data_IF_509259626259
#
_entry.id   IF_509259626259
#
_cell.length_a   1.000
_cell.length_b   1.000
_cell.length_c   1.000
_cell.angle_alpha   90.00
_cell.angle_beta   90.00
_cell.angle_gamma   90.00
#
_symmetry.space_group_name_H-M   'P 1'
#
loop_
_entity.id
_entity.type
_entity.pdbx_description
1 polymer ?
#
# COMPACT_ATOMS: atom_id res chain seq x y z
N UNK A 1 11.65 -1.92 -20.04
CA UNK A 1 12.84 -1.67 -19.36
C UNK A 1 12.55 -0.44 -18.66
N UNK A 2 12.27 1.18 -18.89
CA UNK A 2 12.05 2.18 -18.92
C UNK A 2 11.33 2.26 -17.20
N UNK A 3 10.10 1.92 -17.68
CA UNK A 3 8.84 1.25 -16.38
C UNK A 3 9.66 0.65 -15.38
N UNK A 4 10.33 -0.18 -15.65
CA UNK A 4 10.79 -1.24 -14.65
C UNK A 4 12.05 -0.21 -13.73
N UNK A 5 12.86 0.62 -14.19
CA UNK A 5 13.41 1.85 -13.35
C UNK A 5 12.46 2.78 -12.85
N UNK A 6 11.32 2.70 -13.16
CA UNK A 6 10.30 3.82 -12.58
C UNK A 6 9.52 3.28 -11.12
N UNK A 7 10.17 1.81 -11.19
CA UNK A 7 9.31 0.99 -10.26
C UNK A 7 10.50 1.11 -9.22
N UNK A 8 11.54 1.08 -9.20
CA UNK A 8 12.97 1.01 -8.47
C UNK A 8 12.81 2.15 -7.72
N UNK A 9 12.89 3.04 -8.22
CA UNK A 9 13.00 4.41 -8.22
C UNK A 9 11.59 4.69 -7.28
N UNK A 10 10.15 4.64 -6.93
CA UNK A 10 9.24 5.06 -5.90
C UNK A 10 9.19 3.70 -4.92
N UNK A 11 9.65 2.39 -5.40
CA UNK A 11 10.22 1.65 -4.23
C UNK A 11 8.54 0.89 -3.51
N UNK A 12 8.48 0.95 -2.04
CA UNK A 12 7.33 0.41 -1.59
C UNK A 12 5.90 1.58 -1.69
N UNK A 13 6.61 3.07 -2.28
CA UNK A 13 5.14 3.89 -2.32
C UNK A 13 4.24 3.83 -3.18
N UNK A 14 5.32 2.38 -4.27
CA UNK A 14 4.10 2.15 -5.52
C UNK A 14 3.54 1.37 -5.05
N UNK A 15 4.20 0.37 -3.92
CA UNK A 15 2.90 -0.94 -3.98
C UNK A 15 1.95 -0.49 -2.92
N UNK A 16 2.22 0.66 -2.07
CA UNK A 16 1.16 1.51 -0.96
C UNK A 16 0.20 2.37 -1.85
N UNK A 17 0.63 2.70 -2.61
CA UNK A 17 -0.55 3.81 -3.60
C UNK A 17 -1.40 2.49 -4.62
N UNK A 18 -0.72 1.10 -4.94
CA UNK A 18 -2.02 0.83 -5.68
C UNK A 18 -2.31 -0.20 -5.08
N UNK A 19 -2.21 -0.45 -3.84
CA UNK A 19 -2.79 -1.33 -2.77
C UNK A 19 -4.01 -0.46 -2.23
N UNK A 20 -3.72 1.18 -1.87
CA UNK A 20 -4.68 1.73 -1.41
C UNK A 20 -5.61 1.82 -2.24
N UNK A 21 -5.41 1.87 -4.25
CA UNK A 21 -6.00 2.10 -5.27
C UNK A 21 -7.13 0.87 -5.43
N UNK A 22 -6.88 0.15 -4.91
CA UNK A 22 -7.52 -1.61 -5.10
C UNK A 22 -8.48 -1.33 -4.08
N UNK A 23 -7.90 -1.07 -2.84
CA UNK A 23 -8.47 -1.20 -1.47
C UNK A 23 -9.95 -0.06 -1.52
N UNK A 24 -9.65 1.10 -2.53
CA UNK A 24 -10.39 2.14 -2.12
C UNK A 24 -11.32 2.78 -3.04
N UNK A 25 -10.60 2.22 -4.10
CA UNK A 25 -11.46 2.27 -5.41
C UNK A 25 -11.63 1.45 -6.47
N UNK A 26 -13.47 1.58 -6.39
CA UNK A 26 -14.31 0.43 -7.06
C UNK A 26 -13.81 -0.03 -9.02
N UNK A 27 -13.99 -0.92 -9.41
CA UNK A 27 -13.39 -1.31 -10.23
C UNK A 27 -14.02 -0.67 -11.79
N UNK A 28 -15.12 -0.26 -11.31
CA UNK A 28 -16.18 0.64 -12.42
C UNK A 28 -15.77 2.15 -12.41
N UNK A 29 -15.10 2.23 -11.60
CA UNK A 29 -14.59 4.04 -11.23
C UNK A 29 -13.39 4.12 -12.43
N UNK A 30 -13.25 5.31 -13.03
CA UNK A 30 -12.65 5.78 -13.62
C UNK A 30 -11.16 6.99 -13.25
N UNK A 31 -9.82 6.38 -13.09
CA UNK A 31 -8.92 7.13 -11.86
C UNK A 31 -8.43 8.66 -13.23
N UNK A 32 -8.46 9.59 -12.79
CA UNK A 32 -7.35 10.59 -13.69
C UNK A 32 -5.76 10.46 -12.66
N UNK A 33 -4.91 10.24 -13.92
CA UNK A 33 -3.77 10.09 -12.95
C UNK A 33 -2.58 10.99 -14.17
N UNK A 34 -1.92 11.57 -13.82
CA UNK A 34 -0.59 12.20 -14.69
C UNK A 34 -0.17 10.98 -15.58
N UNK A 35 0.30 11.37 -17.03
CA UNK A 35 -0.21 10.32 -18.00
C UNK A 35 1.65 9.49 -17.94
N UNK A 36 2.59 9.77 -17.42
CA UNK A 36 4.08 9.40 -16.87
C UNK A 36 3.84 8.04 -15.61
N UNK A 37 2.49 8.01 -15.23
CA UNK A 37 2.22 6.80 -14.18
C UNK A 37 0.69 6.17 -14.91
N UNK A 38 0.29 6.55 -15.84
CA UNK A 38 -1.06 5.99 -15.79
C UNK A 38 -1.60 4.65 -15.89
N UNK A 39 -0.21 4.22 -17.22
CA UNK A 39 -0.29 3.17 -18.05
C UNK A 39 0.60 2.27 -16.53
N UNK A 40 0.55 2.66 -15.38
CA UNK A 40 1.72 1.71 -14.37
C UNK A 40 -0.07 1.90 -13.40
N UNK A 41 -0.67 2.43 -13.72
CA UNK A 41 -1.96 2.19 -12.53
C UNK A 41 -2.88 0.90 -13.52
N UNK A 42 -3.09 1.10 -14.66
CA UNK A 42 -3.65 0.34 -15.56
C UNK A 42 -3.22 -0.95 -15.54
N UNK A 43 -1.88 -1.20 -15.49
CA UNK A 43 -1.02 -2.55 -15.25
C UNK A 43 -1.50 -3.39 -13.96
N UNK A 44 -1.41 -2.88 -13.14
CA UNK A 44 -1.42 -2.94 -11.62
C UNK A 44 -2.30 -3.03 -10.78
N UNK A 45 -3.62 -1.99 -11.16
CA UNK A 45 -4.34 -1.65 -10.69
C UNK A 45 -5.38 -2.78 -11.00
N UNK A 46 -5.66 -2.49 -12.46
CA UNK A 46 -6.48 -3.08 -13.17
C UNK A 46 -7.98 -1.67 -13.20
N UNK A 47 -8.18 -0.65 -13.63
CA UNK A 47 -8.44 0.25 -13.00
C UNK A 47 -8.46 1.30 -14.75
N UNK A 48 -10.06 1.29 -14.87
CA UNK A 48 -9.97 3.06 -15.95
C UNK A 48 -9.08 4.11 -15.83
N UNK A 49 -8.35 4.37 -17.04
CA UNK A 49 -7.63 5.76 -16.79
C UNK A 49 -7.88 6.09 -18.03
N UNK A 50 -8.43 7.63 -17.50
CA UNK A 50 -8.86 8.90 -18.52
C UNK A 50 -7.53 9.04 -19.03
N UNK A 51 -6.23 9.28 -18.79
CA UNK A 51 -4.99 9.98 -19.45
C UNK A 51 -4.15 9.01 -19.69
N UNK A 52 -4.19 8.00 -20.71
CA UNK A 52 -3.44 6.88 -21.03
C UNK A 52 -2.07 7.98 -22.10
N UNK A 53 -0.89 7.09 -21.45
CA UNK A 53 0.36 7.44 -22.31
C UNK A 53 0.30 6.86 -23.62
N UNK A 54 -0.28 6.82 -24.30
CA UNK A 54 -0.34 6.58 -25.79
C UNK A 54 -0.31 7.30 -26.28
N UNK A 55 0.92 8.57 -26.73
CA UNK A 55 1.43 9.27 -26.96
C UNK A 55 1.47 9.95 -28.40
N UNK A 56 0.52 8.86 -29.36
CA UNK A 56 0.42 8.53 -30.75
C UNK A 56 0.26 9.49 -31.95
N UNK A 57 -1.06 10.47 -31.05
CA UNK A 57 -1.47 11.74 -31.95
C UNK A 57 -1.47 12.84 -31.12
N UNK A 58 -1.51 13.83 -32.02
CA UNK A 58 -1.23 15.33 -31.50
C UNK A 58 -2.32 15.69 -30.80
N UNK A 59 -3.37 14.88 -30.96
CA UNK A 59 -5.09 15.44 -30.15
C UNK A 59 -5.24 14.85 -28.80
N UNK A 60 -4.62 13.97 -28.74
CA UNK A 60 -3.98 12.98 -27.06
C UNK A 60 -3.07 13.96 -26.62
N UNK A 61 -2.23 14.71 -27.59
CA UNK A 61 -1.08 15.54 -26.52
C UNK A 61 -1.52 16.99 -25.82
N UNK A 62 -2.55 17.33 -26.93
CA UNK A 62 -3.67 18.69 -26.58
C UNK A 62 -4.39 18.09 -25.57
N UNK A 63 -5.00 17.42 -25.27
CA UNK A 63 -5.89 16.63 -24.20
C UNK A 63 -5.22 16.67 -23.37
N UNK A 64 -3.91 16.17 -22.66
CA UNK A 64 -2.76 15.90 -21.90
C UNK A 64 -2.75 17.32 -21.18
N UNK A 65 -2.35 18.07 -22.37
CA UNK A 65 -1.69 19.45 -21.92
C UNK A 65 -2.76 20.48 -21.81
N UNK A 66 -4.01 20.17 -21.95
CA UNK A 66 -4.90 20.91 -20.89
C UNK A 66 -5.48 20.42 -19.91
N UNK A 67 -5.59 19.13 -19.73
CA UNK A 67 -5.78 18.57 -18.13
C UNK A 67 -4.83 19.15 -17.53
N UNK A 68 -3.70 18.79 -17.46
CA UNK A 68 -2.10 19.67 -16.42
C UNK A 68 -2.55 20.81 -16.77
N UNK A 69 -2.50 21.45 -17.40
CA UNK A 69 -2.98 23.13 -17.25
C UNK A 69 -4.20 23.29 -16.28
N UNK A 70 -5.00 22.70 -16.01
CA UNK A 70 -6.25 23.16 -15.61
C UNK A 70 -6.12 22.55 -13.99
N UNK A 71 -4.76 21.62 -13.66
CA UNK A 71 -4.46 21.91 -12.64
C UNK A 71 -3.78 23.19 -11.81
N UNK A 72 -3.70 23.90 -12.43
CA UNK A 72 -2.84 25.78 -12.10
C UNK A 72 -4.43 26.45 -12.14
N UNK A 73 -5.56 26.08 -11.94
CA UNK A 73 -6.69 27.08 -12.10
C UNK A 73 -7.25 26.70 -10.69
N UNK A 74 -8.22 27.74 -11.05
CA UNK A 74 -9.12 27.61 -9.11
C UNK A 74 -10.06 25.94 -9.78
N UNK A 75 -10.23 25.55 -8.30
CA UNK A 75 -11.21 24.12 -8.28
C UNK A 75 -12.12 24.07 -8.78
N UNK A 76 -12.83 24.86 -8.99
CA UNK A 76 -13.78 25.06 -10.03
C UNK A 76 -14.09 25.03 -11.66
N UNK A 77 -12.36 25.53 -12.21
CA UNK A 77 -12.07 25.64 -12.96
C UNK A 77 -11.94 24.16 -13.60
N UNK A 78 -11.30 23.76 -12.80
CA UNK A 78 -10.59 22.11 -13.02
C UNK A 78 -11.73 21.53 -13.35
N UNK A 79 -12.99 21.12 -12.05
CA UNK A 79 -13.61 20.64 -12.21
C UNK A 79 -15.13 21.09 -13.69
N UNK A 80 -15.25 22.15 -13.84
CA UNK A 80 -15.79 22.23 -15.07
C UNK A 80 -15.19 21.55 -16.44
N UNK A 81 -13.82 22.03 -16.57
CA UNK A 81 -12.63 21.24 -17.54
C UNK A 81 -12.65 19.85 -17.53
N UNK A 82 -12.76 19.00 -16.30
CA UNK A 82 -12.28 17.78 -16.53
C UNK A 82 -13.77 17.33 -16.69
N UNK A 83 -15.13 17.53 -16.25
CA UNK A 83 -16.44 17.29 -16.45
C UNK A 83 -16.70 15.98 -17.54
N UNK A 84 -16.69 16.34 -18.39
CA UNK A 84 -16.21 15.63 -20.13
C UNK A 84 -16.24 14.14 -19.48
N UNK A 85 -14.71 14.00 -18.93
CA UNK A 85 -14.34 13.03 -18.19
C UNK A 85 -14.95 11.70 -17.48
N UNK A 86 -15.39 12.41 -16.74
CA UNK A 86 -16.40 11.95 -15.25
C UNK A 86 -15.51 10.80 -14.60
N UNK A 87 -14.02 11.63 -14.26
CA UNK A 87 -13.42 10.90 -13.26
C UNK A 87 -14.00 10.54 -11.83
N UNK A 88 -14.06 9.47 -11.08
CA UNK A 88 -14.09 8.96 -9.83
C UNK A 88 -13.13 9.35 -8.59
N UNK A 89 -11.86 9.07 -9.60
CA UNK A 89 -10.49 9.29 -8.41
C UNK A 89 -9.54 10.74 -9.10
N UNK A 90 -9.01 11.07 -8.34
CA UNK A 90 -7.49 11.63 -9.45
C UNK A 90 -6.17 10.79 -8.05
N UNK A 91 -5.38 10.45 -8.85
CA UNK A 91 -3.91 10.14 -8.50
C UNK A 91 -3.10 11.33 -8.79
N UNK A 92 -2.61 12.09 -7.68
CA UNK A 92 -1.87 13.46 -7.81
C UNK A 92 0.02 13.12 -7.38
N UNK A 93 1.02 13.46 -7.65
CA UNK A 93 2.06 13.08 -7.32
C UNK A 93 2.99 14.35 -7.17
N UNK A 94 4.20 14.18 -6.03
CA UNK A 94 4.52 15.18 -5.81
C UNK A 94 5.75 15.94 -6.25
N UNK A 95 6.19 14.96 -7.98
CA UNK A 95 6.76 15.52 -8.76
C UNK A 95 6.68 17.11 -9.67
N UNK A 96 5.02 17.43 -9.47
CA UNK A 96 5.24 18.82 -9.43
C UNK A 96 6.08 19.52 -8.63
N UNK A 97 6.30 19.87 -7.85
CA UNK A 97 7.05 20.92 -6.69
C UNK A 97 8.29 20.00 -6.98
N UNK A 98 9.00 19.38 -7.23
CA UNK A 98 10.23 18.97 -7.11
C UNK A 98 10.72 18.90 -8.81
N UNK A 99 10.46 18.43 -9.21
CA UNK A 99 10.93 18.91 -10.98
C UNK A 99 10.93 19.84 -11.22
N UNK A 100 12.90 20.62 -11.27
CA UNK A 100 12.89 21.71 -12.02
C UNK A 100 13.39 21.76 -13.56
N UNK A 101 13.08 20.44 -14.21
CA UNK A 101 13.69 20.50 -15.54
C UNK A 101 12.75 20.85 -16.09
N UNK A 102 13.19 21.17 -17.34
CA UNK A 102 12.72 21.99 -18.96
C UNK A 102 11.36 21.00 -18.98
N UNK A 103 11.55 20.10 -18.86
CA UNK A 103 10.05 19.29 -19.14
C UNK A 103 9.48 18.88 -18.14
N UNK A 104 9.25 19.41 -17.14
CA UNK A 104 8.08 19.79 -16.03
C UNK A 104 7.01 19.95 -16.23
N UNK A 105 5.82 19.63 -16.15
CA UNK A 105 4.36 20.25 -16.58
C UNK A 105 4.72 21.50 -16.37
N UNK A 106 5.29 22.33 -14.96
CA UNK A 106 5.41 23.64 -14.79
C UNK A 106 5.93 24.44 -15.69
N UNK A 107 6.70 24.06 -16.61
CA UNK A 107 7.80 24.58 -17.46
C UNK A 107 7.25 24.18 -18.85
N UNK A 108 6.36 23.22 -18.84
CA UNK A 108 5.37 23.33 -20.16
C UNK A 108 4.46 23.90 -20.21
N UNK A 109 3.24 24.21 -18.75
CA UNK A 109 2.28 25.51 -19.21
C UNK A 109 2.44 26.55 -18.71
N UNK A 110 3.93 27.18 -19.00
CA UNK A 110 4.67 28.34 -18.67
C UNK A 110 3.96 29.13 -17.93
N UNK A 111 3.33 28.00 -16.45
CA UNK A 111 3.07 28.41 -15.14
C UNK A 111 3.96 28.20 -13.96
N UNK A 112 5.19 28.77 -14.11
CA UNK A 112 6.34 29.11 -13.37
C UNK A 112 5.47 29.34 -11.60
N UNK A 113 4.26 30.49 -11.69
CA UNK A 113 3.87 30.83 -10.70
C UNK A 113 2.75 30.02 -9.88
N UNK A 114 3.23 29.36 -8.88
CA UNK A 114 2.09 28.23 -7.91
C UNK A 114 1.09 29.63 -7.42
N UNK A 115 0.21 30.20 -7.93
CA UNK A 115 -1.13 30.84 -7.09
C UNK A 115 -1.85 30.16 -5.87
N UNK A 116 -1.70 30.73 -4.52
CA UNK A 116 -2.56 30.47 -3.63
C UNK A 116 -3.65 29.99 -3.81
N UNK A 117 -4.73 30.28 -4.78
CA UNK A 117 -6.11 30.17 -5.12
C UNK A 117 -6.35 29.10 -6.23
N UNK A 118 -4.75 28.07 -6.57
CA UNK A 118 -4.59 27.50 -7.42
C UNK A 118 -5.04 25.73 -6.91
N UNK A 119 -5.66 24.58 -7.88
CA UNK A 119 -6.11 23.36 -6.88
C UNK A 119 -4.46 23.12 -6.79
N UNK A 120 -3.61 23.20 -7.54
CA UNK A 120 -2.69 22.13 -7.49
C UNK A 120 -1.64 22.65 -6.32
N UNK A 121 -2.11 24.02 -5.96
CA UNK A 121 -1.46 24.57 -4.40
C UNK A 121 -2.29 24.20 -3.15
N UNK A 122 -3.84 23.67 -3.23
CA UNK A 122 -4.78 23.15 -2.06
C UNK A 122 -4.45 21.38 -2.40
N UNK A 123 -3.73 21.35 -3.47
CA UNK A 123 -3.88 19.66 -3.28
C UNK A 123 -2.36 19.05 -2.63
N UNK A 124 -1.16 20.48 -2.79
CA UNK A 124 -0.13 20.00 -1.91
C UNK A 124 -0.08 20.77 -0.73
N UNK A 125 -0.96 21.29 0.35
CA UNK A 125 -0.60 21.95 1.08
C UNK A 125 -2.05 22.39 1.99
N UNK A 126 -2.96 22.30 1.63
CA UNK A 126 -4.04 22.65 1.81
C UNK A 126 -5.54 21.34 1.08
N UNK A 127 -5.12 19.91 1.53
CA UNK A 127 -5.69 19.19 0.75
C UNK A 127 -7.15 19.79 1.67
N UNK A 128 -7.33 20.01 2.80
CA UNK A 128 -8.25 20.30 3.89
C UNK A 128 -9.21 21.16 3.62
N UNK A 129 -8.71 22.04 2.78
CA UNK A 129 -9.25 23.66 1.81
C UNK A 129 -10.29 23.57 0.54
N UNK A 130 -9.73 22.07 0.20
CA UNK A 130 -10.25 21.46 -0.44
C UNK A 130 -11.81 21.30 -0.92
N UNK A 131 -13.29 21.34 -1.09
CA UNK A 131 -14.66 21.16 -1.15
C UNK A 131 -15.18 20.02 -2.21
N UNK A 132 -14.24 19.96 -3.33
CA UNK A 132 -14.81 18.22 -3.93
C UNK A 132 -13.97 17.60 -4.21
N UNK A 133 -12.71 17.32 -3.61
CA UNK A 133 -11.83 17.09 -4.25
C UNK A 133 -11.64 16.19 -2.16
N UNK A 134 -11.69 14.94 -1.64
CA UNK A 134 -11.45 14.34 -0.56
C UNK A 134 -10.06 13.90 -0.74
N UNK A 135 -8.87 13.67 0.41
CA UNK A 135 -8.04 13.14 -0.13
C UNK A 135 -8.18 11.93 0.96
N UNK A 136 -8.49 10.60 -0.15
CA UNK A 136 -8.25 9.30 0.25
C UNK A 136 -7.29 8.52 0.62
N UNK A 137 -5.93 9.05 0.45
CA UNK A 137 -4.73 8.21 0.54
C UNK A 137 -3.37 9.09 -0.08
N UNK A 138 -2.50 8.79 1.14
CA UNK A 138 -0.98 9.67 0.99
C UNK A 138 0.01 8.88 1.10
N UNK A 139 1.02 8.90 0.40
CA UNK A 139 2.49 8.47 0.07
C UNK A 139 3.31 9.65 0.56
N UNK A 140 4.85 8.98 0.91
CA UNK A 140 5.82 10.38 0.31
C UNK A 140 5.60 10.89 -0.77
N UNK A 141 5.13 10.13 -2.15
CA UNK A 141 5.44 10.31 -3.50
C UNK A 141 4.10 10.99 -4.20
N UNK A 142 2.77 10.55 -3.28
CA UNK A 142 1.65 9.69 -4.12
C UNK A 142 0.37 10.03 -3.19
N UNK A 143 -0.80 11.24 -3.68
CA UNK A 143 -1.90 11.52 -2.85
C UNK A 143 -2.91 11.03 -3.78
N UNK A 144 -4.05 9.94 -3.70
CA UNK A 144 -5.29 9.69 -3.84
C UNK A 144 -7.01 10.38 -3.61
N UNK A 145 -7.25 11.53 -4.61
CA UNK A 145 -8.66 12.18 -3.91
C UNK A 145 -9.33 11.34 -5.17
N UNK A 146 -10.66 11.70 -4.26
CA UNK A 146 -11.99 10.84 -4.50
C UNK A 146 -12.91 12.55 -5.00
N UNK A 147 -13.29 12.39 -5.89
CA UNK A 147 -14.71 13.51 -6.51
C UNK A 147 -15.76 13.11 -5.46
N UNK A 148 -16.42 13.92 -4.29
CA UNK A 148 -17.38 13.68 -3.89
C UNK A 148 -18.54 12.18 -4.14
N UNK A 149 -17.93 11.22 -3.56
CA UNK A 149 -18.55 10.19 -3.05
C UNK A 149 -18.29 9.47 -2.01
N UNK A 150 -19.04 9.37 -1.39
CA UNK A 150 -19.30 9.01 0.16
C UNK A 150 -18.12 7.77 0.85
N UNK A 151 -16.91 8.46 0.57
CA UNK A 151 -15.90 7.63 1.07
C UNK A 151 -15.10 8.06 2.97
N UNK A 152 -15.29 7.26 3.77
CA UNK A 152 -14.55 7.63 5.25
C UNK A 152 -13.28 8.60 5.06
N UNK A 153 -12.65 8.96 5.65
CA UNK A 153 -11.74 9.97 5.84
C UNK A 153 -10.78 8.84 6.78
N UNK A 154 -9.63 8.55 6.56
CA UNK A 154 -8.62 7.71 6.61
C UNK A 154 -7.66 8.95 7.27
N UNK A 155 -7.18 9.12 8.89
CA UNK A 155 -6.05 10.12 8.99
C UNK A 155 -4.74 9.86 7.96
N UNK A 156 -4.78 11.05 7.49
CA UNK A 156 -3.59 10.85 6.08
C UNK A 156 -2.52 10.93 6.87
N UNK A 157 -1.33 9.72 6.26
CA UNK A 157 -0.03 9.85 6.84
C UNK A 157 0.77 11.42 6.35
N UNK A 158 1.46 12.03 7.17
CA UNK A 158 2.09 13.49 7.00
C UNK A 158 2.86 12.74 5.46
N UNK A 159 3.25 13.92 5.29
CA UNK A 159 4.18 13.56 4.21
C UNK A 159 5.39 14.85 4.25
N UNK A 160 6.70 15.22 4.36
CA UNK A 160 7.29 16.09 4.70
C UNK A 160 7.29 17.11 3.41
N UNK A 161 7.17 16.22 1.79
CA UNK A 161 6.78 17.20 0.61
C UNK A 161 5.74 18.15 0.61
N UNK A 162 4.78 17.36 1.50
CA UNK A 162 3.43 18.28 1.50
C UNK A 162 3.14 19.17 2.94
N UNK A 163 4.24 19.51 3.55
CA UNK A 163 4.09 20.71 4.69
C UNK A 163 4.46 21.89 4.05
N UNK A 164 3.50 22.71 4.20
CA UNK A 164 4.16 24.25 3.63
C UNK A 164 4.99 25.05 4.39
N UNK A 165 5.19 24.52 6.08
CA UNK A 165 5.90 24.66 6.75
C UNK A 165 7.59 24.81 6.61
N UNK A 166 7.54 23.35 5.91
CA UNK A 166 9.19 22.75 5.14
C UNK A 166 9.75 23.74 3.45
N UNK A 167 8.65 24.17 3.50
CA UNK A 167 8.94 25.63 2.26
C UNK A 167 8.84 26.97 3.21
N UNK A 168 9.78 27.45 2.81
CA UNK A 168 9.69 29.17 3.34
C UNK A 168 8.96 29.65 2.62
N UNK A 169 7.90 30.53 3.49
CA UNK A 169 7.04 31.74 3.06
C UNK A 169 7.81 32.92 2.64
N UNK A 170 8.38 33.30 1.36
CA UNK A 170 8.97 34.76 0.84
C UNK A 170 7.81 35.50 0.44
N UNK A 171 7.54 36.37 1.71
CA UNK A 171 6.54 37.58 1.71
C UNK A 171 5.62 38.04 0.13
N UNK A 172 7.15 38.51 -0.79
CA UNK A 172 7.18 39.21 -1.83
C UNK A 172 7.80 38.34 -2.96
N UNK A 173 7.53 36.52 -2.99
CA UNK A 173 7.55 36.03 -4.12
C UNK A 173 6.80 34.89 -4.18
N UNK A 174 6.07 35.39 -5.47
CA UNK A 174 4.82 34.44 -5.59
C UNK A 174 5.21 32.83 -6.22
N UNK A 175 6.13 32.54 -5.74
CA UNK A 175 7.14 31.70 -5.89
C UNK A 175 7.86 30.67 -4.84
N UNK A 176 7.17 29.30 -4.99
CA UNK A 176 8.70 28.05 -4.51
C UNK A 176 10.05 28.57 -4.88
N UNK A 177 10.63 29.31 -4.08
CA UNK A 177 12.14 29.44 -4.42
C UNK A 177 12.74 28.23 -4.68
N UNK A 178 13.01 28.32 -5.89
CA UNK A 178 13.97 26.96 -6.25
C UNK A 178 15.05 26.40 -4.95
N UNK A 179 15.38 27.59 -4.39
CA UNK A 179 16.73 27.08 -3.45
C UNK A 179 15.78 26.21 -2.18
N UNK A 180 14.31 26.54 -1.61
CA UNK A 180 13.82 25.83 -0.65
C UNK A 180 13.51 24.79 -1.43
N UNK A 181 13.30 24.50 -2.36
CA UNK A 181 12.78 23.06 -2.69
C UNK A 181 14.12 22.21 -2.48
N UNK A 182 15.20 22.93 -3.49
CA UNK A 182 16.86 21.70 -2.51
C UNK A 182 16.73 22.12 -1.27
N UNK A 183 16.69 22.78 -0.28
CA UNK A 183 16.53 22.84 0.88
C UNK A 183 15.71 21.37 1.35
N UNK A 184 14.77 21.42 1.16
CA UNK A 184 13.68 20.62 1.38
C UNK A 184 14.13 19.01 1.14
N UNK A 185 14.63 19.47 -0.78
CA UNK A 185 15.59 18.28 -1.20
C UNK A 185 16.58 17.58 -0.24
N UNK A 186 17.69 18.10 -0.15
CA UNK A 186 18.72 17.70 1.02
C UNK A 186 18.49 17.41 2.38
N UNK A 187 17.30 18.59 2.39
CA UNK A 187 17.03 17.71 4.28
C UNK A 187 16.75 16.01 4.43
N UNK A 188 15.77 16.26 3.12
CA UNK A 188 14.93 14.46 2.85
C UNK A 188 16.11 13.93 2.10
N UNK A 189 16.92 13.80 1.40
CA UNK A 189 18.36 13.02 1.04
C UNK A 189 19.07 13.13 2.07
N UNK A 190 19.19 13.79 3.37
CA UNK A 190 20.14 13.54 4.31
C UNK A 190 19.33 12.68 5.35
N UNK A 191 18.02 12.59 5.27
CA UNK A 191 17.63 11.84 6.61
C UNK A 191 17.10 10.64 5.90
N UNK A 192 17.06 10.32 4.68
CA UNK A 192 17.36 9.05 4.11
C UNK A 192 18.95 8.63 3.80
N UNK A 193 19.94 9.10 3.46
CA UNK A 193 21.12 8.86 4.12
C UNK A 193 21.52 8.27 5.64
N UNK A 194 21.25 9.23 6.52
CA UNK A 194 20.83 8.68 7.98
C UNK A 194 20.24 7.57 8.31
N UNK A 195 19.07 7.34 7.35
CA UNK A 195 18.11 5.84 7.97
C UNK A 195 18.90 4.88 7.15
N UNK A 196 19.36 4.85 5.90
CA UNK A 196 20.51 3.73 5.64
C UNK A 196 21.29 3.27 6.12
N UNK A 197 21.96 4.12 6.65
CA UNK A 197 23.48 3.84 7.73
C UNK A 197 22.59 3.57 9.15
N UNK A 198 21.36 4.08 9.70
CA UNK A 198 20.71 2.66 10.77
C UNK A 198 20.65 1.91 10.25
N UNK A 199 19.62 1.34 8.98
CA UNK A 199 19.21 0.19 8.38
C UNK A 199 20.82 -0.70 8.71
N UNK A 200 21.74 -0.39 8.42
CA UNK A 200 23.14 -0.89 8.05
C UNK A 200 23.40 -1.68 9.77
N UNK A 201 23.41 -0.49 10.44
CA UNK A 201 24.15 -0.75 11.75
C UNK A 201 22.80 -1.82 12.51
N UNK A 202 21.30 -1.82 12.46
CA UNK A 202 20.54 -2.73 12.47
C UNK A 202 20.97 -4.15 11.95
N UNK A 203 21.30 -4.70 10.94
CA UNK A 203 21.59 -5.53 10.40
C UNK A 203 23.07 -6.16 10.92
N UNK A 204 23.86 -5.19 11.34
CA UNK A 204 24.84 -5.26 12.02
C UNK A 204 24.67 -5.80 13.95
N UNK A 205 23.80 -5.54 13.82
CA UNK A 205 23.06 -5.76 15.72
C UNK A 205 23.91 -4.62 16.43
N UNK A 206 24.25 -3.33 16.04
CA UNK A 206 25.00 -2.23 16.47
C UNK A 206 23.11 -1.28 16.73
N UNK A 207 22.69 -1.79 17.66
CA UNK A 207 21.15 -1.57 17.80
C UNK A 207 21.29 0.00 18.41
N UNK A 208 22.59 0.46 19.48
CA UNK A 208 22.20 1.76 20.11
C UNK A 208 22.96 2.49 19.06
N UNK A 209 24.11 2.46 18.10
CA UNK A 209 24.15 3.36 16.66
C UNK A 209 22.65 3.62 15.99
N UNK A 210 21.97 2.72 15.85
CA UNK A 210 20.53 2.63 14.91
C UNK A 210 19.71 4.19 15.28
N UNK A 211 19.59 3.25 16.94
CA UNK A 211 18.74 4.32 17.63
C UNK A 211 19.02 5.67 17.72
N UNK A 212 20.55 5.54 17.54
CA UNK A 212 20.75 7.34 17.29
C UNK A 212 20.63 7.91 16.51
N UNK A 213 20.69 7.13 15.13
CA UNK A 213 20.74 7.64 14.00
C UNK A 213 19.22 7.85 13.47
N UNK A 214 18.75 7.10 14.03
CA UNK A 214 16.85 7.02 13.34
C UNK A 214 16.23 8.45 14.59
N UNK A 215 16.34 8.92 15.28
CA UNK A 215 16.14 10.20 16.23
C UNK A 215 16.64 11.36 15.61
N UNK A 216 17.72 10.98 14.93
CA UNK A 216 18.27 12.22 14.24
C UNK A 216 17.72 12.43 12.15
N UNK A 217 17.00 10.99 11.97
CA UNK A 217 16.16 11.35 10.83
C UNK A 217 14.33 11.78 11.54
N UNK A 218 14.01 11.14 12.63
CA UNK A 218 12.90 12.21 12.94
C UNK A 218 13.35 13.51 13.22
N UNK A 219 14.47 14.04 13.69
CA UNK A 219 14.58 15.48 13.89
C UNK A 219 14.72 16.24 12.84
N UNK A 220 14.80 15.26 11.68
CA UNK A 220 14.68 16.10 10.04
C UNK A 220 13.38 15.81 9.43
N UNK A 221 12.90 14.80 9.96
CA UNK A 221 11.59 13.85 8.93
C UNK A 221 10.46 13.71 10.55
N UNK A 222 9.82 14.29 11.08
CA UNK A 222 9.55 13.86 12.25
C UNK A 222 8.06 12.54 12.10
N UNK A 223 7.87 12.23 10.73
CA UNK A 223 7.01 11.71 10.69
C UNK A 223 6.79 10.81 10.04
N UNK A 224 8.52 10.39 9.93
CA UNK A 224 8.99 8.97 9.06
C UNK A 224 8.63 7.60 9.60
N UNK A 225 7.42 6.97 9.20
CA UNK A 225 7.10 5.77 9.68
C UNK A 225 7.62 4.57 9.72
N UNK A 226 8.84 4.35 8.98
CA UNK A 226 9.97 3.54 8.89
C UNK A 226 11.38 3.63 9.89
N UNK A 227 11.02 5.23 10.21
CA UNK A 227 11.96 5.26 11.64
C UNK A 227 11.97 4.71 12.67
N UNK A 228 10.20 4.84 13.22
CA UNK A 228 9.65 4.76 14.14
C UNK A 228 9.69 2.66 14.35
N UNK A 229 9.30 2.45 12.94
CA UNK A 229 9.32 0.99 13.08
C UNK A 229 10.47 0.37 13.19
N UNK A 230 11.65 0.68 12.41
CA UNK A 230 13.14 0.41 13.06
C UNK A 230 13.51 0.56 14.19
N UNK A 231 13.27 1.56 15.21
CA UNK A 231 13.55 2.16 16.52
C UNK A 231 12.92 1.30 17.02
N UNK A 232 11.44 0.40 16.70
CA UNK A 232 10.74 -0.45 17.71
C UNK A 232 11.81 -1.67 17.15
N UNK A 233 12.25 -2.10 16.44
CA UNK A 233 13.13 -3.12 16.39
C UNK A 233 14.36 -3.07 17.09
N UNK A 234 14.56 -2.03 17.26
CA UNK A 234 16.21 -1.67 17.59
C UNK A 234 15.79 -1.69 19.67
N UNK A 235 15.03 -1.00 19.78
CA UNK A 235 14.83 -1.18 21.18
C UNK A 235 13.88 -3.09 21.38
N UNK A 236 13.09 -3.79 20.87
CA UNK A 236 13.23 -4.90 20.86
C UNK A 236 14.20 -5.58 20.93
N UNK A 237 15.27 -5.72 20.27
CA UNK A 237 16.34 -6.04 20.28
C UNK A 237 17.27 -6.31 21.58
N UNK A 238 17.25 -5.16 22.25
CA UNK A 238 17.92 -4.28 23.82
C UNK A 238 17.31 -5.11 24.43
N UNK A 239 15.95 -5.22 24.50
CA UNK A 239 15.14 -5.90 25.63
C UNK A 239 14.45 -4.73 26.50
N UNK A 240 13.78 -3.85 25.26
CA UNK A 240 12.76 -2.85 25.98
C UNK A 240 12.05 -2.83 25.00
N UNK A 241 10.87 -3.72 25.76
CA UNK A 241 9.63 -4.12 25.04
C UNK A 241 8.57 -2.87 25.15
N UNK A 242 8.76 -1.71 26.06
CA UNK A 242 7.68 -0.50 26.20
C UNK A 242 8.57 0.29 25.30
N UNK A 243 9.02 0.63 24.70
CA UNK A 243 9.95 1.48 24.17
C UNK A 243 9.43 0.93 22.38
N UNK A 244 9.54 -0.47 22.23
CA UNK A 244 9.46 -1.11 20.78
C UNK A 244 8.06 -0.82 21.26
N UNK A 245 7.17 -1.28 21.80
CA UNK A 245 5.71 -1.14 21.64
C UNK A 245 5.43 0.40 21.19
N UNK A 246 5.88 1.46 21.76
CA UNK A 246 5.66 2.35 21.48
C UNK A 246 5.33 2.88 19.70
N UNK A 247 6.97 2.63 19.72
CA UNK A 247 7.59 3.04 18.74
C UNK A 247 6.75 2.12 17.05
N UNK A 248 6.41 0.06 17.34
CA UNK A 248 5.46 0.01 16.91
C UNK A 248 4.21 1.08 16.64
N UNK A 249 3.59 1.25 17.47
CA UNK A 249 2.37 2.01 17.76
C UNK A 249 2.40 3.16 16.33
N UNK A 250 3.42 4.14 16.93
CA UNK A 250 3.49 5.52 16.31
C UNK A 250 3.96 5.20 14.46
N UNK A 251 4.32 3.73 14.47
CA UNK A 251 4.88 3.65 12.82
C UNK A 251 3.69 3.54 12.30
N UNK A 252 2.82 2.79 13.03
CA UNK A 252 1.10 2.42 12.36
C UNK A 252 0.20 3.21 12.71
N UNK A 253 0.49 4.64 13.55
CA UNK A 253 0.15 5.41 13.12
C UNK A 253 0.12 6.38 12.06
N UNK A 254 1.50 6.55 12.05
CA UNK A 254 1.79 7.58 10.69
C UNK A 254 1.68 6.61 9.62
N UNK A 255 1.82 5.73 9.35
CA UNK A 255 1.63 4.65 8.07
C UNK A 255 0.38 3.85 8.54
N UNK A 256 -0.75 3.43 7.88
CA UNK A 256 -1.65 2.67 7.95
C UNK A 256 -0.99 1.26 7.37
N UNK A 257 -0.71 1.01 6.05
CA UNK A 257 -0.40 0.33 5.25
C UNK A 257 1.36 -0.32 5.36
N UNK A 258 1.47 0.27 6.73
CA UNK A 258 3.52 -0.75 7.18
C UNK A 258 2.68 -1.78 7.84
N UNK A 259 2.07 -2.41 7.19
CA UNK A 259 2.16 -3.98 7.85
C UNK A 259 2.94 -4.69 8.78
N UNK A 260 4.09 -4.31 8.42
CA UNK A 260 5.41 -4.70 9.27
C UNK A 260 5.60 -4.30 10.62
N UNK A 261 4.44 -3.21 11.01
CA UNK A 261 4.58 -2.56 12.06
C UNK A 261 3.44 -3.24 12.72
N UNK A 262 2.24 -3.55 12.26
CA UNK A 262 1.49 -4.02 12.92
C UNK A 262 1.89 -5.49 13.56
N UNK A 263 2.59 -6.39 12.44
CA UNK A 263 2.93 -7.72 12.25
C UNK A 263 3.62 -7.38 13.56
N UNK A 264 4.52 -6.93 13.51
CA UNK A 264 5.51 -6.56 15.03
C UNK A 264 5.00 -6.66 16.28
N UNK A 265 3.71 -5.35 16.40
CA UNK A 265 3.40 -4.86 17.11
C UNK A 265 2.17 -6.37 17.93
N UNK A 266 1.97 -6.94 16.98
CA UNK A 266 0.94 -8.24 17.23
C UNK A 266 2.04 -9.62 18.12
N UNK A 267 2.94 -9.81 17.51
CA UNK A 267 4.06 -10.59 17.72
C UNK A 267 4.49 -10.27 19.18
N UNK A 268 4.91 -9.08 19.06
CA UNK A 268 5.72 -8.24 20.86
C UNK A 268 4.28 -8.30 21.50
N UNK A 269 2.70 -7.90 21.40
CA UNK A 269 1.87 -8.03 22.35
C UNK A 269 1.63 -9.84 23.01
N UNK A 270 1.35 -10.68 21.76
CA UNK A 270 1.48 -12.48 21.91
C UNK A 270 3.10 -12.70 22.92
N UNK A 271 3.73 -12.02 22.68
CA UNK A 271 4.97 -12.51 23.83
C UNK A 271 4.92 -11.95 25.09
N UNK A 272 3.92 -11.20 25.32
CA UNK A 272 3.20 -10.34 26.54
C UNK A 272 2.54 -11.00 27.25
N UNK A 273 1.82 -12.17 26.72
CA UNK A 273 1.00 -12.32 27.04
C UNK A 273 -0.82 -12.38 26.61
N UNK A 274 -0.54 -10.98 25.56
CA UNK A 274 -1.95 -10.32 25.49
C UNK A 274 -2.54 -11.02 24.14
N UNK A 275 -2.57 -12.23 24.34
CA UNK A 275 -3.37 -12.72 22.94
C UNK A 275 -4.74 -12.44 22.05
N UNK A 276 -5.41 -11.89 23.23
CA UNK A 276 -6.94 -11.18 22.75
C UNK A 276 -6.44 -9.71 21.65
N UNK A 277 -5.65 -8.96 22.43
CA UNK A 277 -5.22 -7.85 22.03
C UNK A 277 -4.34 -8.20 20.75
N UNK A 278 -3.66 -9.22 20.30
CA UNK A 278 -2.91 -9.41 19.16
C UNK A 278 -4.11 -9.97 18.27
N UNK A 279 -4.77 -10.71 18.60
CA UNK A 279 -5.52 -11.35 17.61
C UNK A 279 -6.44 -10.13 16.98
N UNK A 280 -7.34 -9.20 17.85
CA UNK A 280 -8.02 -8.13 17.77
C UNK A 280 -7.19 -7.35 16.88
N UNK A 281 -5.83 -6.70 17.32
CA UNK A 281 -5.06 -5.84 16.12
C UNK A 281 -5.35 -6.31 14.61
N UNK A 282 -4.85 -7.62 14.04
CA UNK A 282 -5.03 -8.23 13.10
C UNK A 282 -6.10 -8.82 12.46
N UNK A 283 -6.81 -8.98 13.37
CA UNK A 283 -8.62 -9.20 12.70
C UNK A 283 -8.53 -7.80 12.05
N UNK A 284 -8.56 -6.36 12.97
CA UNK A 284 -8.88 -5.39 12.34
C UNK A 284 -7.95 -4.70 11.06
N UNK A 285 -7.07 -5.21 10.99
CA UNK A 285 -6.31 -4.42 9.66
C UNK A 285 -6.47 -5.46 8.56
N UNK A 286 -6.55 -6.83 8.94
CA UNK A 286 -7.15 -7.87 7.99
C UNK A 286 -8.93 -7.03 7.04
N UNK A 287 -9.33 -7.01 8.10
CA UNK A 287 -10.61 -5.94 7.63
C UNK A 287 -10.66 -4.86 6.96
N UNK A 288 -9.67 -3.69 7.37
CA UNK A 288 -8.82 -2.67 6.60
C UNK A 288 -8.03 -3.29 4.68
N UNK A 289 -7.23 -3.59 5.25
CA UNK A 289 -6.76 -4.73 3.91
C UNK A 289 -6.46 -5.99 3.60
N UNK A 290 -7.78 -6.52 3.09
CA UNK A 290 -7.61 -8.16 3.50
C UNK A 290 -6.75 -8.77 1.99
N UNK A 291 -6.05 -8.29 1.34
CA UNK A 291 -4.64 -8.78 0.39
C UNK A 291 -3.76 -8.53 1.25
N UNK A 292 -2.99 -7.93 2.30
CA UNK A 292 -2.02 -8.37 3.02
C UNK A 292 -1.75 -9.70 3.87
N UNK A 293 -1.28 -10.78 2.91
CA UNK A 293 -0.66 -12.25 3.84
C UNK A 293 -0.42 -12.20 4.74
N UNK A 294 1.00 -11.00 4.86
CA UNK A 294 1.67 -11.15 6.20
C UNK A 294 0.53 -10.87 7.68
N UNK A 295 -0.67 -11.18 7.70
CA UNK A 295 -1.36 -10.25 8.65
C UNK A 295 -1.82 -11.55 8.94
N UNK A 296 -2.24 -12.41 8.02
CA UNK A 296 -3.07 -13.67 8.04
C UNK A 296 -1.89 -14.85 8.86
N UNK A 297 -0.56 -14.98 8.15
CA UNK A 297 0.42 -15.61 8.68
C UNK A 297 0.82 -15.60 9.98
N UNK A 298 0.70 -14.04 10.24
CA UNK A 298 0.80 -13.82 11.67
C UNK A 298 -0.04 -14.08 12.39
N UNK A 299 -1.35 -14.04 12.40
CA UNK A 299 -2.45 -14.43 13.10
C UNK A 299 -2.44 -15.85 12.79
N UNK A 300 -2.29 -16.61 12.28
CA UNK A 300 -2.45 -17.99 12.18
C UNK A 300 -1.04 -18.58 13.05
N UNK A 301 0.15 -18.03 13.07
CA UNK A 301 1.39 -18.43 13.93
C UNK A 301 1.14 -18.14 15.08
N UNK A 302 0.37 -17.05 15.69
CA UNK A 302 -0.38 -16.78 16.97
C UNK A 302 -1.49 -17.87 17.46
N UNK A 303 -2.15 -18.02 16.62
CA UNK A 303 -3.37 -18.93 17.07
C UNK A 303 -2.34 -20.20 17.07
N UNK A 304 -1.63 -21.13 16.53
CA UNK A 304 -1.27 -22.23 16.56
C UNK A 304 -0.34 -22.01 17.56
N UNK A 305 0.39 -21.30 18.10
CA UNK A 305 1.45 -21.18 19.35
C UNK A 305 0.67 -21.26 20.31
N UNK A 306 -0.52 -20.31 20.59
CA UNK A 306 -1.79 -20.36 21.30
C UNK A 306 -1.92 -21.51 21.95
N UNK A 307 -2.20 -22.73 21.11
CA UNK A 307 -2.66 -23.86 21.27
C UNK A 307 -3.96 -23.91 21.56
N UNK A 308 -5.07 -23.08 21.54
CA UNK A 308 -6.25 -23.17 22.06
C UNK A 308 -7.43 -22.85 20.97
N UNK A 309 -7.69 -24.53 21.25
CA UNK A 309 -8.62 -25.19 19.63
C UNK A 309 -9.84 -23.81 19.34
N UNK A 310 -10.83 -23.77 20.77
CA UNK A 310 -11.54 -23.17 20.56
C UNK A 310 -11.47 -22.21 20.22
N UNK A 311 -10.58 -21.05 20.75
CA UNK A 311 -10.29 -19.93 20.59
C UNK A 311 -9.84 -19.44 18.87
N UNK A 312 -8.77 -21.28 18.77
CA UNK A 312 -8.99 -20.56 16.90
C UNK A 312 -9.98 -20.71 15.88
N UNK A 313 -10.94 -21.68 16.53
CA UNK A 313 -12.23 -22.15 15.78
C UNK A 313 -13.08 -20.35 15.27
N UNK A 314 -12.96 -20.34 16.79
CA UNK A 314 -13.74 -18.81 16.88
C UNK A 314 -13.36 -17.92 16.17
N UNK A 315 -11.78 -17.43 16.35
CA UNK A 315 -11.27 -16.73 15.15
C UNK A 315 -11.15 -16.46 13.98
N UNK A 316 -11.40 -18.10 12.81
CA UNK A 316 -11.93 -18.34 11.86
C UNK A 316 -13.13 -17.87 11.43
N UNK A 317 -14.05 -18.03 11.79
CA UNK A 317 -15.46 -18.06 12.42
C UNK A 317 -15.31 -16.42 12.51
N UNK A 318 -15.31 -15.86 13.15
CA UNK A 318 -15.24 -14.01 12.98
C UNK A 318 -14.42 -13.83 11.48
N UNK A 319 -13.14 -14.35 11.22
CA UNK A 319 -12.51 -13.65 10.24
C UNK A 319 -13.58 -14.01 9.02
N UNK A 320 -14.07 -14.96 8.66
CA UNK A 320 -14.64 -15.27 7.13
C UNK A 320 -16.26 -14.54 7.50
N UNK A 321 -16.51 -14.02 8.82
CA UNK A 321 -17.74 -13.82 9.12
C UNK A 321 -18.05 -11.96 8.36
N UNK A 322 -16.43 -11.26 8.59
CA UNK A 322 -16.56 -10.39 8.36
C UNK A 322 -15.76 -9.93 7.03
N UNK A 323 -15.30 -11.28 6.36
CA UNK A 323 -14.65 -11.08 5.43
C UNK A 323 -15.26 -12.19 4.16
N UNK A 324 -16.31 -12.24 3.85
CA UNK A 324 -16.93 -13.66 3.18
C UNK A 324 -17.01 -13.58 1.76
N UNK A 325 -16.76 -12.23 1.00
CA UNK A 325 -16.49 -12.21 -0.07
C UNK A 325 -14.41 -12.25 -0.85
N UNK A 326 -13.93 -12.26 0.09
CA UNK A 326 -12.41 -12.12 0.74
C UNK A 326 -11.92 -13.36 -0.17
N UNK A 327 -11.17 -13.63 -1.05
CA UNK A 327 -10.06 -15.26 -1.33
C UNK A 327 -9.50 -15.46 -0.69
N UNK A 328 -8.17 -14.43 -0.35
CA UNK A 328 -7.42 -15.01 0.58
C UNK A 328 -8.19 -15.47 2.29
N UNK A 329 -8.98 -14.78 2.85
CA UNK A 329 -9.65 -14.96 4.17
C UNK A 329 -9.69 -16.32 4.57
N UNK A 330 -10.40 -17.10 3.54
CA UNK A 330 -10.47 -18.52 2.97
C UNK A 330 -9.54 -19.82 2.88
N UNK A 331 -8.61 -18.89 1.71
CA UNK A 331 -7.46 -19.63 1.66
C UNK A 331 -6.17 -19.95 2.83
N UNK A 332 -6.56 -18.58 3.53
CA UNK A 332 -5.81 -18.78 5.02
C UNK A 332 -6.06 -19.47 5.92
N UNK A 333 -7.74 -19.11 6.05
CA UNK A 333 -8.17 -19.98 6.91
C UNK A 333 -8.09 -21.46 7.15
N UNK A 334 -8.17 -21.81 5.55
CA UNK A 334 -7.96 -23.39 5.44
C UNK A 334 -6.88 -23.44 5.58
N UNK A 335 -5.84 -23.01 5.47
CA UNK A 335 -4.29 -23.70 5.52
C UNK A 335 -3.98 -23.48 7.17
N UNK A 336 -5.01 -22.74 8.20
CA UNK A 336 -4.74 -22.67 8.97
C UNK A 336 -5.35 -23.58 10.00
N UNK A 337 -6.51 -24.08 9.50
CA UNK A 337 -7.37 -25.56 9.86
C UNK A 337 -6.04 -26.60 9.73
N UNK A 338 -6.15 -26.73 8.26
CA UNK A 338 -5.48 -28.09 7.78
C UNK A 338 -4.17 -27.84 9.47
N UNK A 339 -3.36 -27.12 9.41
CA UNK A 339 -2.05 -27.37 10.53
C UNK A 339 -3.14 -27.36 11.66
N UNK A 340 -3.83 -27.26 11.93
CA UNK A 340 -4.73 -27.42 13.48
C UNK A 340 -5.45 -29.06 13.45
N UNK A 341 -5.12 -29.86 12.34
CA UNK A 341 -5.61 -31.00 12.05
C UNK A 341 -6.84 -31.21 11.29
N UNK A 342 -7.90 -30.04 11.19
CA UNK A 342 -9.24 -30.01 10.77
C UNK A 342 -9.44 -30.32 9.43
N UNK A 343 -9.10 -30.98 8.24
CA UNK A 343 -8.50 -31.66 7.21
C UNK A 343 -10.23 -31.23 6.40
N UNK A 344 -11.18 -31.75 6.74
CA UNK A 344 -12.16 -31.43 5.88
C UNK A 344 -12.67 -30.25 5.91
N UNK A 345 -12.83 -29.75 7.01
CA UNK A 345 -13.09 -28.29 6.73
C UNK A 345 -12.20 -27.04 6.24
N UNK A 346 -10.73 -27.98 6.23
CA UNK A 346 -9.74 -27.14 5.08
C UNK A 346 -10.16 -27.44 3.63
N UNK A 347 -10.72 -28.54 3.46
CA UNK A 347 -10.74 -28.60 1.96
C UNK A 347 -12.28 -27.58 1.55
N UNK A 348 -12.80 -27.30 2.79
CA UNK A 348 -14.49 -27.44 2.50
C UNK A 348 -14.05 -25.57 2.05
N UNK A 349 -13.34 -24.62 3.02
CA UNK A 349 -12.92 -23.68 2.73
C UNK A 349 -12.03 -23.08 1.21
N UNK A 350 -11.49 -23.89 1.30
CA UNK A 350 -10.54 -23.46 0.01
C UNK A 350 -11.38 -24.24 -1.30
N UNK A 351 -12.49 -25.09 -1.23
CA UNK A 351 -12.90 -25.00 -2.71
C UNK A 351 -13.93 -23.92 -2.38
N UNK A 352 -14.57 -22.73 -1.32
CA UNK A 352 -15.39 -21.90 -1.40
C UNK A 352 -14.33 -20.60 -1.98
N UNK A 353 -12.16 -20.34 -1.68
CA UNK A 353 -11.67 -20.02 -2.14
C UNK A 353 -11.29 -19.73 -3.63
N UNK A 354 -11.27 -21.37 -4.46
CA UNK A 354 -11.44 -21.39 -5.79
C UNK A 354 -12.73 -20.99 -6.32
N UNK A 355 -13.85 -20.92 -6.01
CA UNK A 355 -15.18 -20.92 -6.64
C UNK A 355 -15.19 -19.02 -6.67
N UNK A 356 -14.88 -18.36 -5.42
CA UNK A 356 -14.42 -16.45 -5.51
C UNK A 356 -13.66 -16.23 -6.41
N UNK A 357 -12.57 -16.96 -6.63
CA UNK A 357 -11.05 -17.10 -7.25
C UNK A 357 -10.62 -17.95 -8.57
N UNK A 358 -11.81 -17.87 -9.75
CA UNK A 358 -11.27 -19.89 -10.00
C UNK A 358 -9.96 -19.68 -11.13
N UNK A 359 -9.52 -18.65 -11.51
CA UNK A 359 -8.23 -18.22 -12.31
C UNK A 359 -6.98 -17.79 -11.28
N UNK A 360 -7.13 -18.25 -10.46
CA UNK A 360 -6.13 -18.35 -9.52
C UNK A 360 -5.69 -20.00 -9.43
N UNK A 361 -4.03 -19.82 -10.42
CA UNK A 361 -3.25 -21.43 -10.30
C UNK A 361 -2.91 -21.33 -9.19
N UNK A 362 -2.76 -21.00 -7.82
CA UNK A 362 -2.19 -21.37 -6.50
C UNK A 362 -3.18 -21.50 -5.64
N UNK A 363 -4.33 -21.37 -5.49
CA UNK A 363 -5.76 -21.85 -5.28
C UNK A 363 -6.23 -22.99 -5.46
N UNK A 364 -6.56 -23.51 -6.89
CA UNK A 364 -6.43 -24.71 -7.30
C UNK A 364 -5.15 -26.18 -7.25
N UNK A 365 -3.81 -25.68 -7.04
CA UNK A 365 -2.97 -26.08 -6.29
C UNK A 365 -3.07 -26.90 -5.15
N UNK A 366 -3.77 -25.97 -4.33
CA UNK A 366 -3.65 -25.97 -2.95
C UNK A 366 -5.15 -27.08 -2.69
N UNK A 367 -6.00 -26.88 -3.47
CA UNK A 367 -7.44 -27.15 -3.24
C UNK A 367 -6.86 -28.99 -3.93
N UNK A 368 -6.27 -29.15 -4.77
CA UNK A 368 -5.69 -30.54 -5.38
C UNK A 368 -4.82 -31.23 -4.31
N UNK A 369 -3.78 -30.56 -3.81
CA UNK A 369 -2.94 -30.93 -2.48
C UNK A 369 -4.01 -31.09 -1.24
N UNK A 370 -4.54 -30.25 -0.84
CA UNK A 370 -5.99 -31.05 0.39
C UNK A 370 -6.44 -31.96 -0.29
N UNK A 371 -7.38 -32.94 -1.27
CA UNK A 371 -8.22 -33.85 -2.39
C UNK A 371 -7.02 -34.64 -2.06
N UNK A 372 -5.76 -34.66 -2.38
CA UNK A 372 -4.67 -35.60 -1.89
C UNK A 372 -4.55 -36.37 -0.72
N UNK A 373 -4.26 -35.08 -0.15
CA UNK A 373 -4.11 -35.50 2.03
C UNK A 373 -5.13 -36.30 2.43
N UNK A 374 -6.62 -35.78 1.98
CA UNK A 374 -8.18 -36.20 2.41
C UNK A 374 -8.52 -37.64 1.36
N UNK A 375 -7.36 -38.42 0.67
CA UNK A 375 -7.98 -39.93 -0.46
C UNK A 375 -8.93 -39.54 -1.13
N UNK A 376 -9.10 -38.35 -1.67
CA UNK A 376 -9.96 -37.82 -2.65
C UNK A 376 -9.28 -37.41 -3.89
N UNK A 377 -8.37 -38.92 -4.91
CA UNK A 377 -7.41 -38.92 -5.84
C UNK A 377 -7.66 -38.04 -7.19
N UNK A 378 -9.60 -38.62 -7.33
CA UNK A 378 -9.88 -38.08 -8.73
C UNK A 378 -10.09 -36.41 -8.73
N UNK A 379 -10.42 -36.01 -7.42
CA UNK A 379 -10.82 -34.43 -7.05
C UNK A 379 -9.39 -33.80 -7.64
N UNK A 380 -8.37 -34.35 -6.43
CA UNK A 380 -6.86 -34.00 -6.88
C UNK A 380 -6.44 -34.04 -8.20
N UNK A 381 -6.54 -34.98 -9.26
CA UNK A 381 -6.03 -35.02 -10.29
C UNK A 381 -6.70 -33.60 -11.16
N UNK A 382 -8.03 -33.66 -10.92
CA UNK A 382 -9.00 -32.21 -11.47
C UNK A 382 -8.40 -31.24 -11.39
N UNK A 383 -8.38 -30.95 -9.69
CA UNK A 383 -7.90 -28.79 -10.17
C UNK A 383 -6.02 -29.42 -9.91
N UNK A 384 -5.36 -30.25 -9.77
CA UNK A 384 -3.78 -30.21 -9.85
C UNK A 384 -3.58 -30.07 -11.72
N UNK A 385 -4.71 -30.27 -12.56
CA UNK A 385 -4.68 -30.06 -14.11
C UNK A 385 -4.84 -28.86 -14.30
N UNK A 386 -6.18 -28.32 -13.93
CA UNK A 386 -6.73 -27.03 -14.00
C UNK A 386 -5.78 -26.33 -13.34
N UNK A 387 -4.96 -26.30 -12.61
CA UNK A 387 -3.64 -25.34 -11.87
C UNK A 387 -2.72 -25.38 -13.21
N UNK A 388 -1.99 -26.40 -13.97
CA UNK A 388 -1.54 -26.35 -14.57
C UNK A 388 -1.72 -25.35 -16.14
N UNK A 389 -3.32 -25.57 -16.45
CA UNK A 389 -3.58 -24.99 -17.35
C UNK A 389 -3.82 -23.66 -17.10
N UNK A 390 -3.85 -23.40 -15.99
CA UNK A 390 -3.55 -21.47 -15.90
C UNK A 390 -2.19 -21.07 -15.83
N UNK A 391 -1.29 -21.94 -14.92
CA UNK A 391 0.78 -22.00 -15.06
C UNK A 391 1.01 -22.90 -15.29
N UNK A 392 1.54 -23.29 -16.30
CA UNK A 392 2.49 -24.11 -16.96
C UNK A 392 3.61 -24.60 -16.00
N UNK A 393 4.63 -23.62 -14.99
CA UNK A 393 5.71 -23.60 -15.12
C UNK A 393 5.63 -23.78 -13.33
N UNK A 394 4.62 -24.69 -12.81
CA UNK A 394 4.56 -25.61 -11.77
C UNK A 394 5.10 -26.89 -11.56
N UNK A 395 6.76 -26.78 -11.44
CA UNK A 395 7.21 -28.18 -11.32
C UNK A 395 7.00 -28.87 -10.12
N UNK A 396 6.72 -28.73 -9.28
CA UNK A 396 5.75 -29.41 -7.58
C UNK A 396 4.58 -29.97 -8.09
N UNK A 397 3.81 -29.37 -8.80
CA UNK A 397 2.01 -30.11 -9.34
C UNK A 397 2.30 -31.18 -10.16
N UNK A 398 3.20 -31.04 -11.55
CA UNK A 398 3.76 -32.22 -11.99
C UNK A 398 4.59 -33.06 -11.43
N UNK A 399 5.57 -32.78 -9.87
CA UNK A 399 5.53 -33.95 -9.38
C UNK A 399 4.58 -34.76 -8.09
N UNK A 400 3.49 -33.83 -8.37
CA UNK A 400 2.43 -34.95 -7.32
C UNK A 400 1.24 -35.57 -8.30
N UNK A 401 1.47 -34.66 -9.85
CA UNK A 401 0.33 -35.53 -10.60
C UNK A 401 1.09 -36.90 -11.13
N UNK A 402 2.68 -36.53 -11.59
CA UNK A 402 3.04 -38.07 -11.50
C UNK A 402 3.66 -39.63 -10.68
N UNK A 403 3.06 -38.94 -9.22
CA UNK A 403 2.94 -39.69 -8.24
C UNK A 403 1.07 -40.17 -8.20
N UNK A 404 0.27 -39.71 -8.55
CA UNK A 404 -1.22 -39.67 -8.42
C UNK A 404 -1.45 -40.76 -9.50
N UNK A 405 -0.79 -40.39 -11.17
CA UNK A 405 -0.95 -41.36 -11.73
C UNK A 405 -0.11 -42.59 -11.71
#
# INVERSE_FOLDING_TARGET
KEWMGKFTAYGSDWERITMAIKNAVPDSCAILAAPDISAMVLTYVDRPIILHPIYESYWLRCKVEDAETLLYKTEGEFLQGIEKYRPAYLLYQEKFLLDSSRESIRYQVNRLKLRKNSLVYYLNFHPESLRALRLVYQTNTFRLYAFDTAAVALGTPYSPFFDPGLFPQNPDSPYFDGSSVEKVREKVKRALGLYNVAAQALRRGDYTKAISLLRKVLMLVPDFEKSHYYLGIAYEKLGDPEQAMENYRLAREKDPLLYQAVVSESGLLFRAGKLREAVNLLLEYIGRTPYIDDYYLSLGGILLRAGRKSYLLETVDRLLSENNDIPPAYFYSASLLEQAGYRDRAVDLMEVAVNLDPENPIYRRELGRLYDLTGRRDRALEELRKSLELDPYQPQVKAVLKRLL
#
